data_IF_768342673244
#
_entry.id   IF_768342673244
#
_cell.length_a   1.000
_cell.length_b   1.000
_cell.length_c   1.000
_cell.angle_alpha   90.00
_cell.angle_beta   90.00
_cell.angle_gamma   90.00
#
_symmetry.space_group_name_H-M   'P 1'
#
loop_
_entity.id
_entity.type
_entity.pdbx_description
1 polymer ?
#
# COMPACT_ATOMS: atom_id res chain seq x y z
N UNK A 1 -9.58 17.85 -9.03
CA UNK A 1 -8.71 16.65 -9.88
C UNK A 1 -8.65 15.37 -9.12
N UNK A 2 -9.35 14.29 -10.16
CA UNK A 2 -9.34 13.45 -9.58
C UNK A 2 -8.01 12.16 -9.88
N UNK A 3 -8.06 10.81 -9.13
CA UNK A 3 -6.86 9.93 -9.37
C UNK A 3 -7.89 8.90 -10.57
N UNK A 4 -7.21 8.60 -11.83
CA UNK A 4 -7.81 7.76 -12.81
C UNK A 4 -6.38 6.84 -13.53
N UNK A 5 -6.90 5.59 -13.49
CA UNK A 5 -6.07 4.75 -14.17
C UNK A 5 -6.90 3.11 -13.38
N UNK A 6 -6.25 1.85 -13.59
CA UNK A 6 -6.93 0.73 -12.90
C UNK A 6 -5.97 0.47 -12.01
N UNK A 7 -4.93 0.49 -12.02
CA UNK A 7 -4.30 0.40 -10.88
C UNK A 7 -4.53 0.45 -9.53
N UNK A 8 -4.04 -0.49 -7.83
CA UNK A 8 -4.61 -0.43 -6.93
C UNK A 8 -4.44 0.66 -6.34
N UNK A 9 -3.80 1.99 -7.03
CA UNK A 9 -3.59 2.95 -6.06
C UNK A 9 -4.41 4.30 -6.48
N UNK A 10 -5.38 4.03 -8.06
CA UNK A 10 -5.53 4.95 -8.87
C UNK A 10 -6.66 5.16 -9.27
N UNK A 11 -7.57 5.68 -7.73
CA UNK A 11 -8.52 5.78 -7.55
C UNK A 11 -9.01 6.65 -5.94
N UNK A 12 -9.69 8.00 -6.53
CA UNK A 12 -9.82 8.72 -5.01
C UNK A 12 -9.49 8.35 -3.77
N UNK A 13 -10.70 7.30 -3.28
CA UNK A 13 -9.87 6.76 -2.00
C UNK A 13 -9.05 6.26 -1.29
N UNK A 14 -8.49 5.49 -2.34
CA UNK A 14 -7.07 4.72 -2.48
C UNK A 14 -6.44 5.94 -2.11
N UNK A 15 -6.24 6.53 -2.88
CA UNK A 15 -4.90 8.24 -2.94
C UNK A 15 -5.07 8.37 -1.52
N UNK A 16 -5.78 9.00 -1.35
CA UNK A 16 -6.55 9.59 -0.28
C UNK A 16 -6.12 8.78 1.14
N UNK A 17 -6.60 7.23 1.35
CA UNK A 17 -6.31 6.57 2.15
C UNK A 17 -4.39 6.51 2.23
N UNK A 18 -3.84 6.44 0.98
CA UNK A 18 -2.17 6.71 0.48
C UNK A 18 -1.44 7.45 1.48
N UNK A 19 -2.50 8.83 1.19
CA UNK A 19 -1.77 10.41 1.76
C UNK A 19 -1.90 9.95 3.51
N UNK A 20 -2.99 9.86 3.76
CA UNK A 20 -3.37 9.58 5.46
C UNK A 20 -2.67 8.67 5.89
N UNK A 21 -2.11 7.64 5.07
CA UNK A 21 -0.67 6.68 5.49
C UNK A 21 0.47 6.90 5.70
N UNK A 22 0.70 8.07 4.76
CA UNK A 22 1.55 8.47 3.74
C UNK A 22 2.14 9.72 5.41
N UNK A 23 1.07 10.12 5.86
CA UNK A 23 1.50 11.24 7.13
C UNK A 23 1.41 10.71 8.43
N UNK A 24 0.94 9.67 8.23
CA UNK A 24 0.92 8.71 9.60
C UNK A 24 2.54 8.85 10.30
N UNK A 25 2.46 8.55 11.60
CA UNK A 25 3.64 7.48 12.25
C UNK A 25 3.87 6.84 11.86
N UNK A 26 5.41 6.32 12.11
CA UNK A 26 5.94 5.42 11.52
C UNK A 26 5.16 3.63 11.89
N UNK A 27 5.22 4.41 13.21
CA UNK A 27 5.28 3.45 14.09
C UNK A 27 3.52 2.98 14.20
N UNK A 28 2.58 3.68 13.43
CA UNK A 28 1.41 3.71 13.48
C UNK A 28 0.57 2.83 12.11
N UNK A 29 1.72 3.30 11.24
CA UNK A 29 1.70 2.53 9.51
C UNK A 29 1.21 1.41 9.32
N UNK A 30 1.72 0.13 10.11
CA UNK A 30 1.39 -1.25 10.07
C UNK A 30 0.06 -1.54 11.11
N UNK A 31 -0.43 -0.97 11.43
CA UNK A 31 -1.53 -1.23 12.41
C UNK A 31 -2.78 -0.57 11.16
N UNK A 32 -2.62 0.72 10.77
CA UNK A 32 -3.66 0.81 9.63
C UNK A 32 -3.55 0.16 8.09
N UNK A 33 -2.73 -0.58 7.88
CA UNK A 33 -2.31 -0.96 6.72
C UNK A 33 -3.12 -2.89 7.14
N UNK A 34 -3.32 -3.18 8.24
CA UNK A 34 -3.74 -4.64 9.19
C UNK A 34 -5.31 -4.33 9.04
N UNK A 35 -5.84 -2.93 9.85
CA UNK A 35 -7.01 -2.29 9.54
C UNK A 35 -7.80 -2.47 8.16
N UNK A 36 -7.23 -1.87 7.00
CA UNK A 36 -8.12 -1.68 6.10
C UNK A 36 -8.41 -3.40 5.84
N UNK A 37 -7.38 -4.00 5.61
CA UNK A 37 -7.34 -5.63 5.55
C UNK A 37 -8.55 -6.35 6.37
N UNK A 38 -8.55 -6.10 7.38
CA UNK A 38 -9.42 -6.82 8.66
C UNK A 38 -10.59 -6.04 8.48
N UNK A 39 -10.85 -4.97 7.91
CA UNK A 39 -12.49 -4.01 7.77
C UNK A 39 -12.63 -5.26 6.61
N UNK A 40 -12.14 -5.21 5.19
CA UNK A 40 -12.29 -6.09 4.24
C UNK A 40 -12.24 -7.68 4.28
N UNK A 41 -11.67 -7.89 5.32
CA UNK A 41 -11.56 -9.70 5.22
C UNK A 41 -12.92 -10.33 6.59
N UNK A 42 -13.00 -9.58 7.25
CA UNK A 42 -14.27 -9.38 8.46
C UNK A 42 -15.61 -9.37 8.13
N UNK A 43 -16.01 -8.54 7.04
CA UNK A 43 -16.96 -7.57 6.64
C UNK A 43 -17.83 -9.01 5.71
N UNK A 44 -19.04 -9.40 6.64
CA UNK A 44 -19.69 -10.19 5.88
C UNK A 44 -21.03 -9.88 5.01
N UNK A 45 -21.33 -8.61 4.84
CA UNK A 45 -22.50 -7.97 4.46
C UNK A 45 -21.82 -6.62 3.48
N UNK A 46 -22.44 -5.94 3.12
CA UNK A 46 -21.87 -4.88 1.49
C UNK A 46 -20.58 -3.99 2.76
N UNK A 47 -19.93 -4.41 1.34
CA UNK A 47 -18.42 -3.54 1.42
C UNK A 47 -18.80 -2.43 0.82
N UNK A 48 -18.56 -1.47 1.58
CA UNK A 48 -18.47 0.13 1.11
C UNK A 48 -17.11 0.18 -0.04
N UNK A 49 -17.80 1.21 -0.87
CA UNK A 49 -16.38 1.23 -2.15
C UNK A 49 -15.24 2.00 -1.63
N UNK A 50 -15.29 3.03 -0.56
CA UNK A 50 -14.09 3.39 0.52
C UNK A 50 -13.11 2.41 1.19
N UNK A 51 -13.59 1.75 2.03
CA UNK A 51 -13.28 0.42 2.06
C UNK A 51 -12.66 -0.69 1.32
N UNK A 52 -13.15 -0.43 0.33
CA UNK A 52 -12.82 -1.52 -0.51
C UNK A 52 -11.60 -1.35 -1.29
N UNK A 53 -11.37 0.19 -1.75
CA UNK A 53 -10.24 0.89 -2.30
C UNK A 53 -9.18 0.85 -1.52
N UNK A 54 -9.31 1.08 0.13
CA UNK A 54 -8.25 1.31 1.17
C UNK A 54 -8.16 -0.12 1.11
N UNK A 55 -8.85 -1.31 0.80
CA UNK A 55 -8.37 -2.67 1.24
C UNK A 55 -7.55 -3.23 0.26
N UNK A 56 -7.90 -3.04 -0.99
CA UNK A 56 -6.98 -3.12 -2.34
C UNK A 56 -5.50 -2.19 -1.90
N UNK A 57 -5.74 -1.10 -1.78
CA UNK A 57 -4.10 -0.74 -2.13
C UNK A 57 -3.19 -1.06 -0.54
N UNK A 58 -3.89 -1.43 0.29
CA UNK A 58 -3.05 -1.83 1.38
C UNK A 58 -2.73 -3.64 1.08
N UNK A 59 -3.36 -4.12 0.24
CA UNK A 59 -3.24 -5.52 -0.04
C UNK A 59 -2.13 -5.35 -1.17
N UNK A 60 -2.00 -4.50 -1.70
CA UNK A 60 -0.77 -4.12 -2.74
C UNK A 60 0.52 -3.92 -2.24
N UNK A 61 0.40 -2.89 -1.13
CA UNK A 61 1.67 -2.73 -0.32
C UNK A 61 2.25 -4.05 0.32
N UNK A 62 1.30 -4.61 1.23
CA UNK A 62 1.51 -6.23 1.76
C UNK A 62 2.35 -7.13 0.71
N UNK A 63 1.79 -7.52 -0.12
CA UNK A 63 1.72 -8.16 -1.50
C UNK A 63 3.42 -7.65 -1.89
N UNK A 64 3.92 -6.00 -2.16
CA UNK A 64 5.24 -6.04 -2.62
C UNK A 64 6.70 -5.86 -1.24
N UNK A 65 5.79 -6.80 -0.06
CA UNK A 65 6.91 -6.54 0.47
C UNK A 65 7.16 -8.05 0.89
N UNK A 66 6.52 -9.03 0.59
CA UNK A 66 6.44 -10.52 0.40
C UNK A 66 7.53 -10.70 -0.31
N UNK A 67 8.69 -11.78 -0.49
CA UNK A 67 9.41 -11.90 -1.51
C UNK A 67 9.52 -12.37 -2.74
N UNK A 68 9.91 -11.63 -3.64
CA UNK A 68 9.72 -11.70 -4.87
C UNK A 68 8.20 -11.19 -5.27
N UNK A 69 8.24 -9.96 -3.99
CA UNK A 69 6.70 -8.37 -4.51
C UNK A 69 7.06 -7.83 -5.42
N UNK A 70 6.44 -7.15 -7.05
CA UNK A 70 7.17 -6.66 -7.11
C UNK A 70 7.06 -4.91 -6.50
N UNK A 71 8.18 -4.20 -6.93
CA UNK A 71 8.14 -2.42 -6.25
C UNK A 71 7.32 -1.47 -7.21
N UNK A 72 6.32 -0.94 -5.90
CA UNK A 72 5.35 -0.24 -5.91
C UNK A 72 5.96 1.16 -6.55
N UNK A 73 5.63 1.43 -8.10
CA UNK A 73 5.97 2.50 -8.71
C UNK A 73 4.99 3.59 -8.89
N UNK A 74 3.50 3.32 -8.65
CA UNK A 74 2.04 4.21 -8.82
C UNK A 74 2.55 5.78 -8.55
N UNK A 75 2.31 6.71 -8.51
CA UNK A 75 2.80 8.36 -8.57
C UNK A 75 1.74 8.34 -7.05
N UNK A 76 0.35 7.52 -7.05
CA UNK A 76 -0.28 8.12 -5.46
C UNK A 76 -0.15 7.17 -4.40
N UNK A 77 0.87 6.06 -4.68
CA UNK A 77 1.45 5.53 -3.47
C UNK A 77 2.06 6.05 -2.44
N UNK A 78 2.36 5.97 -1.06
CA UNK A 78 3.17 6.34 0.02
C UNK A 78 4.53 6.62 -0.25
N UNK A 79 5.87 7.65 -0.52
CA UNK A 79 6.71 7.99 -1.04
C UNK A 79 8.13 7.20 -0.67
N UNK A 80 7.58 6.42 1.00
CA UNK A 80 8.61 5.55 1.55
C UNK A 80 8.87 4.22 1.19
N UNK A 81 7.78 3.90 0.23
CA UNK A 81 7.46 2.92 -0.26
C UNK A 81 8.47 2.70 -1.77
N UNK A 82 8.26 3.82 -2.24
CA UNK A 82 9.24 4.34 -3.77
C UNK A 82 10.69 4.45 -3.55
N UNK A 83 10.83 5.25 -2.13
CA UNK A 83 12.21 4.70 -1.81
C UNK A 83 13.01 3.59 -1.41
N UNK A 84 11.81 2.65 -0.79
CA UNK A 84 12.48 0.94 -0.83
C UNK A 84 12.67 1.02 -2.00
N UNK A 85 12.30 0.42 -2.94
CA UNK A 85 11.96 0.45 -4.22
C UNK A 85 13.35 0.87 -4.91
N UNK A 86 13.90 2.13 -4.60
CA UNK A 86 15.17 2.87 -5.16
C UNK A 86 16.35 1.97 -4.33
N UNK A 87 15.75 1.77 -3.32
CA UNK A 87 17.12 0.65 -2.59
C UNK A 87 17.07 -0.26 -2.52
N UNK A 88 16.06 -1.16 -3.25
CA UNK A 88 16.17 -2.75 -2.91
C UNK A 88 16.90 -3.16 -4.34
N UNK A 89 17.08 -1.94 -5.46
CA UNK A 89 17.67 -2.49 -6.70
C UNK A 89 17.22 -3.65 -7.08
N UNK A 90 17.49 -3.65 -8.61
CA UNK A 90 16.95 -5.18 -8.93
C UNK A 90 17.55 -6.05 -8.74
N UNK A 91 16.97 -7.37 -8.65
CA UNK A 91 16.80 -9.01 -8.04
C UNK A 91 18.68 -9.33 -8.32
N UNK A 92 19.49 -9.21 -8.78
CA UNK A 92 20.74 -9.37 -9.16
C UNK A 92 21.99 -9.19 -7.89
N UNK A 93 21.45 -8.62 -7.09
CA UNK A 93 22.12 -8.42 -5.70
C UNK A 93 21.59 -9.20 -4.53
N UNK A 94 22.52 -10.38 -3.84
CA UNK A 94 21.78 -11.15 -2.49
C UNK A 94 22.17 -9.76 -1.40
N UNK A 95 20.97 -9.19 -0.97
CA UNK A 95 21.32 -8.89 0.45
C UNK A 95 20.98 -7.44 0.88
N UNK A 96 19.55 -7.07 1.21
CA UNK A 96 19.20 -6.30 2.04
C UNK A 96 17.75 -6.35 2.93
N UNK A 97 17.50 -7.10 3.34
CA UNK A 97 16.42 -7.40 4.61
C UNK A 97 16.90 -6.71 5.74
N UNK A 98 16.30 -5.35 6.02
CA UNK A 98 16.09 -4.89 7.51
C UNK A 98 16.09 -3.44 7.85
N UNK A 99 14.76 -2.74 7.48
CA UNK A 99 14.01 -2.46 8.57
C UNK A 99 12.80 -1.99 8.82
N UNK A 100 12.73 -2.93 9.84
CA UNK A 100 11.29 -2.28 10.17
C UNK A 100 11.68 -2.07 12.16
#
# INVERSE_FOLDING_TARGET
>A
MGTWDDGPFDNDSAADWCGELHDADPSARSAMVRAALTTAALNTDYLDYDDAASAIAAAAIAASQMPGGDPITSPYAPDFLKLRAVLSGPPELPGQIALL
#
